data_IF_459536807769
#
_entry.id   IF_459536807769
#
_cell.length_a   1.000
_cell.length_b   1.000
_cell.length_c   1.000
_cell.angle_alpha   90.00
_cell.angle_beta   90.00
_cell.angle_gamma   90.00
#
_symmetry.space_group_name_H-M   'P 1'
#
loop_
_entity.id
_entity.type
_entity.pdbx_description
1 polymer ?
#
# COMPACT_ATOMS: atom_id res chain seq x y z
N UNK A 1 7.75 -9.91 -35.84
CA UNK A 1 6.82 -10.60 -35.13
C UNK A 1 7.21 -11.49 -33.94
N UNK A 2 7.07 -11.35 -33.06
CA UNK A 2 7.61 -12.60 -31.71
C UNK A 2 6.03 -13.54 -31.78
N UNK A 3 6.55 -14.98 -32.16
CA UNK A 3 5.58 -15.75 -31.87
C UNK A 3 5.27 -16.18 -30.68
N UNK A 4 4.11 -15.88 -29.86
CA UNK A 4 4.02 -16.45 -28.55
C UNK A 4 3.10 -17.95 -28.45
N UNK A 5 4.22 -18.21 -28.21
CA UNK A 5 3.66 -19.83 -27.76
C UNK A 5 2.64 -20.49 -26.89
N UNK A 6 1.85 -19.68 -26.20
CA UNK A 6 1.02 -19.82 -25.51
C UNK A 6 -0.29 -20.19 -26.58
N UNK A 7 -0.26 -21.90 -26.60
CA UNK A 7 -2.05 -22.65 -26.79
C UNK A 7 -2.39 -23.12 -26.33
N UNK A 8 -4.23 -23.41 -26.12
CA UNK A 8 -4.80 -24.61 -25.75
C UNK A 8 -5.63 -24.17 -24.55
N UNK A 9 -5.60 -25.12 -23.62
CA UNK A 9 -6.56 -24.46 -22.18
C UNK A 9 -6.11 -23.43 -21.56
N UNK A 10 -4.70 -23.08 -21.58
CA UNK A 10 -4.66 -21.90 -20.54
C UNK A 10 -4.37 -20.64 -21.48
N UNK A 11 -5.08 -20.20 -22.63
CA UNK A 11 -4.35 -18.92 -23.32
C UNK A 11 -5.56 -18.01 -22.99
N UNK A 12 -7.03 -18.65 -22.48
CA UNK A 12 -7.81 -17.66 -21.86
C UNK A 12 -7.01 -16.83 -20.40
N UNK A 13 -6.25 -17.77 -19.68
CA UNK A 13 -5.30 -16.88 -18.49
C UNK A 13 -4.85 -15.66 -19.00
N UNK A 14 -3.52 -16.24 -20.11
CA UNK A 14 -2.82 -15.45 -20.98
C UNK A 14 -3.67 -14.80 -21.60
N UNK A 15 -3.96 -14.34 -22.26
CA UNK A 15 -5.18 -13.45 -22.63
C UNK A 15 -5.30 -12.12 -21.71
N UNK A 16 -5.53 -12.54 -20.76
CA UNK A 16 -6.20 -12.53 -18.98
C UNK A 16 -5.09 -11.25 -18.66
N UNK A 17 -4.11 -11.70 -18.36
CA UNK A 17 -3.39 -11.47 -17.65
C UNK A 17 -2.05 -10.60 -18.56
N UNK A 18 -2.46 -10.53 -19.70
CA UNK A 18 -1.80 -9.71 -21.31
C UNK A 18 -2.15 -8.10 -21.00
N UNK A 19 -3.69 -8.27 -20.50
CA UNK A 19 -4.32 -7.00 -20.95
C UNK A 19 -4.58 -6.17 -19.59
N UNK A 20 -3.88 -6.50 -18.58
CA UNK A 20 -3.79 -5.71 -17.11
C UNK A 20 -2.61 -5.15 -17.04
N UNK A 21 -2.63 -3.62 -16.65
CA UNK A 21 -2.01 -2.55 -16.67
C UNK A 21 -1.36 -2.52 -15.09
N UNK A 22 -1.92 -3.48 -14.02
CA UNK A 22 -1.25 -3.43 -12.90
C UNK A 22 -0.13 -4.44 -13.04
N UNK A 23 0.58 -4.51 -11.64
CA UNK A 23 2.06 -4.90 -11.39
C UNK A 23 1.90 -6.11 -10.55
N UNK A 24 0.79 -6.37 -10.01
CA UNK A 24 0.12 -7.41 -8.49
C UNK A 24 -1.61 -7.56 -8.94
N UNK A 25 -1.84 -8.78 -8.98
CA UNK A 25 -2.64 -9.34 -9.88
C UNK A 25 -3.78 -10.50 -8.57
N UNK A 26 -4.88 -10.37 -7.93
CA UNK A 26 -4.75 -11.69 -7.39
C UNK A 26 -6.20 -12.01 -7.78
N UNK A 27 -6.27 -13.88 -8.25
CA UNK A 27 -7.36 -14.37 -8.90
C UNK A 27 -7.63 -15.45 -7.84
N UNK A 28 -8.83 -15.30 -7.86
CA UNK A 28 -9.37 -16.63 -6.88
C UNK A 28 -9.31 -17.81 -7.94
N UNK A 29 -9.32 -19.45 -7.01
CA UNK A 29 -9.27 -20.24 -7.70
C UNK A 29 -10.81 -20.43 -9.02
N UNK A 30 -11.69 -19.66 -8.33
CA UNK A 30 -13.08 -19.69 -8.90
C UNK A 30 -12.70 -18.64 -10.41
N UNK A 31 -12.62 -17.25 -9.97
CA UNK A 31 -12.13 -16.47 -11.21
C UNK A 31 -10.93 -16.90 -12.25
N UNK A 32 -10.20 -17.92 -11.75
CA UNK A 32 -9.38 -18.68 -12.88
C UNK A 32 -9.76 -19.66 -13.51
N UNK A 33 -11.15 -20.45 -12.95
CA UNK A 33 -11.86 -21.30 -13.66
C UNK A 33 -12.73 -20.94 -14.62
N UNK A 34 -13.19 -19.88 -14.27
CA UNK A 34 -14.43 -18.87 -15.26
C UNK A 34 -13.87 -18.39 -15.98
N UNK A 35 -12.16 -17.45 -16.17
CA UNK A 35 -11.34 -17.56 -17.01
C UNK A 35 -10.84 -18.34 -18.16
N UNK A 36 -11.16 -19.57 -17.52
CA UNK A 36 -10.65 -20.57 -18.67
C UNK A 36 -11.63 -21.43 -19.04
N UNK A 37 -12.84 -21.16 -18.52
CA UNK A 37 -13.74 -21.80 -18.98
C UNK A 37 -13.86 -22.90 -18.79
N UNK A 38 -13.10 -23.19 -17.70
CA UNK A 38 -12.80 -24.90 -17.91
C UNK A 38 -12.04 -25.15 -15.94
N UNK A 39 -12.84 -26.14 -15.07
CA UNK A 39 -11.88 -26.63 -13.68
C UNK A 39 -10.85 -26.97 -14.04
N UNK A 40 -10.06 -26.14 -12.81
CA UNK A 40 -8.76 -26.90 -12.56
C UNK A 40 -8.60 -27.72 -12.31
N UNK A 41 -7.39 -28.72 -12.21
CA UNK A 41 -6.87 -30.42 -12.53
C UNK A 41 -6.64 -29.86 -10.72
N UNK A 42 -7.06 -30.98 -10.17
CA UNK A 42 -6.98 -31.56 -8.79
C UNK A 42 -5.61 -31.29 -8.39
N UNK A 43 -4.49 -31.05 -8.99
CA UNK A 43 -3.50 -30.80 -8.83
C UNK A 43 -3.28 -29.18 -8.26
N UNK A 44 -3.79 -28.33 -9.23
CA UNK A 44 -3.67 -26.76 -8.77
C UNK A 44 -3.93 -26.57 -7.47
N UNK A 45 -5.00 -27.67 -6.91
CA UNK A 45 -5.22 -27.13 -5.46
C UNK A 45 -4.54 -27.71 -4.22
N UNK A 46 -3.40 -28.75 -5.12
CA UNK A 46 -2.86 -29.40 -3.94
C UNK A 46 -1.45 -29.71 -4.07
N UNK A 47 -0.75 -28.87 -5.28
CA UNK A 47 0.62 -29.38 -5.35
C UNK A 47 1.02 -27.45 -5.27
N UNK A 48 1.98 -27.17 -4.56
CA UNK A 48 2.79 -25.82 -5.30
C UNK A 48 3.28 -25.73 -6.27
N UNK A 49 4.04 -26.83 -6.54
CA UNK A 49 4.73 -27.22 -7.71
C UNK A 49 4.32 -26.91 -9.37
N UNK A 50 2.55 -27.03 -9.35
CA UNK A 50 1.63 -26.66 -10.13
C UNK A 50 1.50 -25.57 -10.86
N UNK A 51 1.78 -24.47 -9.62
CA UNK A 51 2.03 -23.04 -9.93
C UNK A 51 3.61 -22.51 -9.94
N UNK A 52 4.35 -23.49 -10.61
CA UNK A 52 5.45 -23.19 -10.37
C UNK A 52 6.06 -21.96 -11.89
N UNK A 53 7.30 -21.33 -11.45
CA UNK A 53 7.49 -20.21 -12.41
C UNK A 53 8.29 -21.05 -13.60
N UNK A 54 8.34 -22.25 -13.79
CA UNK A 54 9.62 -22.57 -14.98
C UNK A 54 8.88 -23.18 -15.94
N UNK A 55 9.42 -22.97 -17.14
CA UNK A 55 9.43 -23.22 -18.56
C UNK A 55 9.99 -24.54 -18.66
N UNK A 56 9.05 -25.85 -18.14
CA UNK A 56 9.43 -27.19 -18.92
C UNK A 56 8.50 -27.59 -19.84
N UNK A 57 8.44 -28.45 -20.66
CA UNK A 57 7.55 -28.88 -20.81
C UNK A 57 6.45 -29.59 -20.98
N UNK A 58 6.58 -30.19 -19.52
CA UNK A 58 5.61 -30.55 -18.67
C UNK A 58 4.70 -29.64 -18.27
N UNK A 59 4.78 -28.56 -17.76
CA UNK A 59 4.03 -27.40 -17.25
C UNK A 59 3.76 -26.04 -18.11
N UNK A 60 3.13 -26.53 -19.17
CA UNK A 60 2.18 -26.07 -19.93
C UNK A 60 1.19 -24.74 -19.12
N UNK A 61 0.75 -24.82 -18.61
CA UNK A 61 0.03 -23.88 -17.68
C UNK A 61 1.37 -22.78 -17.46
N UNK A 62 2.32 -23.03 -16.88
CA UNK A 62 3.26 -22.10 -16.68
C UNK A 62 3.61 -20.83 -17.53
N UNK A 63 3.17 -21.41 -18.86
CA UNK A 63 3.38 -20.37 -19.90
C UNK A 63 2.47 -19.34 -20.16
N UNK A 64 1.50 -19.59 -19.65
CA UNK A 64 0.13 -18.76 -19.83
C UNK A 64 0.87 -17.39 -18.99
N UNK A 65 0.98 -17.78 -17.35
CA UNK A 65 1.39 -15.98 -16.93
C UNK A 65 2.80 -15.92 -17.20
N UNK A 66 4.33 -16.68 -17.42
CA UNK A 66 5.40 -16.21 -17.74
C UNK A 66 5.18 -15.68 -18.98
N UNK A 67 4.79 -15.51 -20.26
CA UNK A 67 4.57 -15.45 -21.38
C UNK A 67 3.78 -13.56 -21.54
N UNK A 68 3.14 -14.07 -20.55
CA UNK A 68 1.79 -12.32 -19.96
C UNK A 68 3.05 -11.60 -19.54
N UNK A 69 4.23 -11.82 -18.75
CA UNK A 69 5.05 -11.31 -18.12
C UNK A 69 5.23 -11.29 -16.85
N UNK A 70 3.98 -12.24 -16.34
CA UNK A 70 3.90 -12.35 -14.78
C UNK A 70 4.46 -13.62 -14.11
N UNK A 71 4.95 -13.73 -12.70
CA UNK A 71 4.88 -14.62 -12.15
C UNK A 71 4.28 -14.87 -11.17
N UNK A 72 3.58 -15.98 -10.39
CA UNK A 72 3.09 -16.69 -9.49
C UNK A 72 3.87 -16.37 -8.05
N UNK A 73 3.27 -15.45 -7.25
CA UNK A 73 4.43 -14.92 -6.21
C UNK A 73 3.72 -15.58 -4.63
N UNK A 74 2.82 -15.78 -4.99
CA UNK A 74 1.73 -16.43 -3.34
C UNK A 74 0.79 -17.15 -4.08
N UNK A 75 0.21 -17.89 -3.20
CA UNK A 75 -0.64 -19.36 -3.24
C UNK A 75 -1.29 -19.51 -1.81
N UNK A 76 -2.38 -18.76 -2.08
CA UNK A 76 -3.51 -19.59 -0.57
C UNK A 76 -4.33 -20.53 -1.07
N UNK A 77 -4.05 -22.05 -0.68
CA UNK A 77 -5.23 -22.81 -1.24
C UNK A 77 -6.80 -22.58 -1.06
N UNK A 78 -7.35 -22.95 -1.96
CA UNK A 78 -9.04 -22.63 -1.45
C UNK A 78 -9.28 -20.89 -1.29
N UNK A 79 -8.72 -20.52 -1.65
CA UNK A 79 -8.46 -18.95 -1.68
C UNK A 79 -8.13 -18.47 -3.20
N UNK A 80 -7.08 -17.73 -3.44
CA UNK A 80 -6.37 -17.37 -4.49
C UNK A 80 -5.01 -17.71 -4.91
N UNK A 81 -4.81 -17.05 -5.96
CA UNK A 81 -3.13 -17.18 -6.51
C UNK A 81 -3.16 -15.73 -6.58
N UNK A 82 -1.46 -15.48 -6.48
CA UNK A 82 -1.24 -13.70 -6.98
C UNK A 82 -0.05 -14.06 -7.51
N UNK A 83 -0.54 -13.00 -8.84
CA UNK A 83 0.41 -12.80 -10.15
C UNK A 83 1.17 -11.61 -9.96
N UNK A 84 2.66 -11.68 -10.01
CA UNK A 84 3.30 -10.24 -9.98
C UNK A 84 3.76 -10.37 -11.68
N UNK A 85 4.10 -8.91 -12.08
CA UNK A 85 4.25 -8.14 -13.36
C UNK A 85 5.72 -8.55 -13.25
N UNK A 86 6.34 -8.98 -14.04
CA UNK A 86 8.13 -9.18 -13.85
C UNK A 86 8.53 -8.26 -14.93
N UNK A 87 9.84 -8.14 -15.66
CA UNK A 87 10.89 -7.40 -15.99
C UNK A 87 11.23 -8.57 -17.14
N UNK A 88 11.17 -8.77 -18.51
CA UNK A 88 12.03 -9.74 -18.81
C UNK A 88 12.68 -10.43 -18.13
N UNK A 89 14.07 -9.84 -17.96
CA UNK A 89 15.19 -9.68 -17.16
C UNK A 89 15.44 -10.12 -16.07
N UNK A 90 13.92 -10.24 -15.12
CA UNK A 90 14.02 -11.52 -13.49
C UNK A 90 13.61 -12.49 -13.41
N UNK A 91 13.19 -12.88 -14.93
CA UNK A 91 12.59 -14.35 -15.32
C UNK A 91 13.90 -15.47 -16.00
N UNK A 92 15.21 -14.87 -15.65
CA UNK A 92 16.38 -15.74 -16.21
C UNK A 92 17.59 -15.05 -14.94
N UNK A 93 17.94 -15.41 -14.11
CA UNK A 93 18.84 -15.44 -13.53
C UNK A 93 18.77 -14.61 -12.31
N UNK A 94 18.97 -15.67 -10.88
CA UNK A 94 19.41 -15.74 -9.51
C UNK A 94 20.44 -15.10 -9.42
N UNK A 95 20.50 -13.24 -8.93
CA UNK A 95 21.46 -12.60 -7.88
C UNK A 95 20.70 -11.72 -7.12
N UNK A 96 21.13 -11.63 -6.24
CA UNK A 96 20.77 -10.47 -5.08
C UNK A 96 21.48 -10.58 -3.81
N UNK A 97 22.28 -10.85 -2.88
CA UNK A 97 22.67 -11.71 -2.14
C UNK A 97 23.96 -10.14 -1.06
N UNK A 98 23.60 -9.16 -1.83
CA UNK A 98 25.18 -8.41 -2.11
C UNK A 98 24.77 -6.77 -1.19
N UNK A 99 23.04 -6.61 -0.32
CA UNK A 99 22.62 -5.17 0.18
C UNK A 99 23.00 -5.33 1.82
N UNK A 100 23.22 -6.72 2.16
CA UNK A 100 23.12 -6.56 4.04
C UNK A 100 24.13 -6.50 4.61
N UNK A 101 25.12 -5.41 3.86
CA UNK A 101 26.19 -5.75 4.69
C UNK A 101 27.37 -4.25 5.81
N UNK A 102 26.46 -3.18 4.46
CA UNK A 102 27.22 -1.55 4.22
C UNK A 102 25.67 -0.66 5.10
N UNK A 103 26.08 -0.88 6.21
CA UNK A 103 25.53 0.64 6.76
C UNK A 103 25.41 0.54 8.63
N UNK A 104 26.14 0.34 9.40
CA UNK A 104 26.37 0.31 10.46
C UNK A 104 26.75 1.48 10.65
N UNK A 105 26.45 2.37 11.01
CA UNK A 105 26.82 3.55 11.80
C UNK A 105 25.95 3.94 13.06
N UNK A 106 26.95 3.95 14.15
CA UNK A 106 26.43 4.36 15.38
C UNK A 106 26.03 6.22 15.62
N UNK A 107 25.37 6.15 16.07
CA UNK A 107 25.68 7.52 16.54
C UNK A 107 24.19 7.69 18.15
N UNK A 108 25.04 8.52 19.22
CA UNK A 108 24.19 9.21 19.92
C UNK A 108 23.07 10.03 19.79
N UNK A 109 21.85 10.52 21.00
CA UNK A 109 20.67 11.03 20.25
C UNK A 109 20.93 12.45 20.50
N UNK A 110 20.60 13.00 19.62
CA UNK A 110 20.53 14.23 19.09
C UNK A 110 19.71 14.60 18.16
N UNK A 111 17.95 15.55 18.49
CA UNK A 111 17.34 15.41 17.77
C UNK A 111 17.17 15.92 15.94
N UNK A 112 16.75 15.07 14.99
CA UNK A 112 16.98 14.97 13.74
C UNK A 112 16.70 16.24 13.19
N UNK A 113 17.46 16.72 12.74
CA UNK A 113 17.67 18.17 12.30
C UNK A 113 16.96 17.96 10.66
N UNK A 114 16.37 16.81 10.71
CA UNK A 114 15.89 16.31 9.02
C UNK A 114 14.14 16.90 9.42
N UNK A 115 13.53 16.20 10.51
CA UNK A 115 12.43 16.63 10.85
C UNK A 115 11.72 18.15 11.25
N UNK A 116 12.85 18.67 11.71
CA UNK A 116 12.11 19.95 11.92
C UNK A 116 11.93 20.77 10.82
N UNK A 117 13.37 20.41 9.57
CA UNK A 117 13.04 21.51 8.23
C UNK A 117 11.78 20.72 7.59
N UNK A 118 11.45 19.39 7.74
CA UNK A 118 10.12 18.97 7.06
C UNK A 118 8.94 19.61 7.73
N UNK A 119 8.41 20.10 8.91
CA UNK A 119 7.91 20.39 9.26
C UNK A 119 7.99 22.00 8.91
N UNK A 120 8.62 22.91 9.48
CA UNK A 120 9.30 24.11 8.89
C UNK A 120 8.38 24.37 6.87
N UNK A 121 9.08 23.33 6.85
CA UNK A 121 8.78 23.98 4.75
C UNK A 121 6.91 23.53 4.64
N UNK A 122 6.53 22.56 5.82
CA UNK A 122 4.69 22.32 5.81
C UNK A 122 4.36 23.72 6.14
N UNK A 123 4.86 24.41 7.18
CA UNK A 123 3.95 25.51 7.77
C UNK A 123 4.14 26.53 6.84
N UNK A 124 5.69 26.86 6.17
CA UNK A 124 5.57 27.76 5.02
C UNK A 124 4.48 28.06 4.09
N UNK A 125 4.43 26.51 3.71
CA UNK A 125 3.35 26.16 2.37
C UNK A 125 1.95 26.31 3.13
N UNK A 126 1.89 26.29 4.22
CA UNK A 126 0.10 26.77 4.72
C UNK A 126 0.37 28.17 4.94
N UNK A 127 0.87 29.07 5.34
CA UNK A 127 0.91 30.10 5.68
C UNK A 127 1.01 30.77 3.93
N UNK A 128 1.65 30.53 3.13
CA UNK A 128 1.28 30.94 1.23
C UNK A 128 -0.29 30.46 1.09
N UNK A 129 -0.41 29.55 1.66
CA UNK A 129 -1.91 29.26 1.44
C UNK A 129 -3.27 29.85 1.49
N UNK A 130 -2.62 30.25 2.92
CA UNK A 130 -3.85 31.42 3.50
C UNK A 130 -3.72 32.85 2.75
N UNK A 131 -2.25 33.03 2.36
CA UNK A 131 -2.19 34.38 1.78
C UNK A 131 -2.88 34.23 0.78
N UNK A 132 -2.57 33.34 -0.09
CA UNK A 132 -3.26 33.33 -1.63
C UNK A 132 -4.63 33.59 -1.64
N UNK A 133 -5.17 32.63 -0.44
CA UNK A 133 -7.06 32.27 -0.43
C UNK A 133 -7.45 33.89 -0.07
N UNK A 134 -6.24 34.27 0.65
CA UNK A 134 -6.62 35.80 1.57
C UNK A 134 -6.81 36.79 0.10
N UNK A 135 -5.99 36.81 -0.20
CA UNK A 135 -5.67 37.86 -1.94
C UNK A 135 -6.86 37.80 -2.84
N UNK A 136 -6.82 36.13 -3.05
CA UNK A 136 -8.53 35.56 -3.83
C UNK A 136 -10.22 35.33 -3.38
N UNK A 137 -9.98 35.73 -2.29
CA UNK A 137 -11.15 35.47 -1.62
C UNK A 137 -12.35 36.37 -1.92
N UNK A 138 -12.30 37.44 -2.99
CA UNK A 138 -13.67 38.03 -3.21
C UNK A 138 -13.77 37.86 -4.95
N UNK A 139 -12.85 36.58 -5.29
CA UNK A 139 -12.99 36.13 -6.97
C UNK A 139 -14.75 35.60 -7.26
N UNK A 140 -15.29 35.54 -8.32
CA UNK A 140 -16.29 34.98 -8.68
C UNK A 140 -15.84 34.09 -9.91
N UNK A 141 -15.61 32.70 -9.77
CA UNK A 141 -14.65 32.58 -11.09
C UNK A 141 -15.89 32.36 -11.88
N UNK A 142 -17.10 32.06 -11.56
CA UNK A 142 -17.89 31.78 -12.55
C UNK A 142 -18.17 32.80 -13.75
N UNK A 143 -18.07 34.10 -12.65
CA UNK A 143 -18.19 35.38 -14.03
C UNK A 143 -16.64 35.98 -14.44
N UNK A 144 -15.93 34.68 -14.25
CA UNK A 144 -13.88 35.45 -15.07
C UNK A 144 -13.85 34.77 -16.28
N UNK A 145 -13.10 35.07 -16.77
CA UNK A 145 -12.65 34.53 -18.42
C UNK A 145 -11.50 33.16 -17.64
N UNK A 146 -11.69 31.92 -19.05
CA UNK A 146 -11.25 31.14 -18.93
C UNK A 146 -9.30 31.36 -18.33
N UNK A 147 -8.52 32.23 -18.97
CA UNK A 147 -7.66 32.88 -18.65
C UNK A 147 -7.04 33.03 -17.08
N UNK A 148 -8.17 33.49 -16.75
CA UNK A 148 -8.23 33.87 -15.54
C UNK A 148 -8.14 33.00 -14.16
N UNK A 149 -8.72 32.28 -14.82
CA UNK A 149 -9.33 31.02 -13.88
C UNK A 149 -8.09 30.37 -14.00
N UNK A 150 -7.67 29.61 -15.09
CA UNK A 150 -6.57 29.13 -15.45
C UNK A 150 -5.13 29.61 -14.56
N UNK A 151 -4.93 30.87 -14.78
CA UNK A 151 -3.98 31.40 -14.13
C UNK A 151 -3.82 30.52 -12.36
N UNK A 152 -5.17 30.67 -11.69
CA UNK A 152 -5.38 30.53 -9.79
C UNK A 152 -4.99 29.01 -10.16
N UNK A 153 -5.52 28.15 -11.17
CA UNK A 153 -5.59 27.05 -11.04
C UNK A 153 -3.85 26.45 -10.87
N UNK A 154 -2.92 27.11 -11.84
CA UNK A 154 -1.29 27.20 -11.50
C UNK A 154 -0.42 27.53 -10.57
N UNK A 155 -1.19 28.40 -9.96
CA UNK A 155 -0.72 29.01 -8.84
C UNK A 155 -1.24 28.22 -7.49
N UNK A 156 -2.45 27.29 -7.27
CA UNK A 156 -3.00 26.32 -6.70
C UNK A 156 -1.65 25.01 -6.80
N UNK A 157 -1.39 24.80 -8.36
CA UNK A 157 -0.96 23.46 -8.38
C UNK A 157 0.67 24.00 -7.80
N UNK A 158 1.22 24.93 -7.66
CA UNK A 158 2.28 25.48 -7.09
C UNK A 158 2.13 25.56 -6.27
N UNK A 159 1.55 25.82 -5.22
CA UNK A 159 1.42 25.97 -3.53
C UNK A 159 1.52 24.52 -3.53
N UNK A 160 0.18 23.90 -3.77
CA UNK A 160 -0.21 22.52 -2.95
C UNK A 160 1.20 21.27 -3.96
N UNK A 161 1.95 21.38 -4.34
CA UNK A 161 3.25 21.05 -4.79
C UNK A 161 3.07 19.86 -3.91
N UNK A 162 3.41 18.47 -3.93
CA UNK A 162 3.45 17.06 -3.50
C UNK A 162 2.86 17.26 -2.49
N UNK A 163 1.53 17.79 -2.02
CA UNK A 163 0.83 17.82 -1.03
C UNK A 163 0.91 16.03 -0.36
N UNK A 164 0.81 15.37 -1.25
CA UNK A 164 0.85 14.22 -0.75
C UNK A 164 1.50 13.69 0.28
N UNK A 165 2.65 14.03 -0.30
CA UNK A 165 3.89 13.94 0.79
C UNK A 165 3.97 14.72 1.98
N UNK A 166 3.73 15.92 2.03
CA UNK A 166 3.29 16.43 2.94
C UNK A 166 1.99 15.82 4.24
N UNK A 167 1.09 15.23 3.10
CA UNK A 167 -0.22 14.34 4.19
C UNK A 167 0.99 12.99 4.59
N UNK A 168 1.63 12.47 3.71
CA UNK A 168 2.26 10.93 4.49
C UNK A 168 3.02 11.19 5.69
N UNK A 169 4.21 12.88 5.45
CA UNK A 169 4.72 12.78 6.74
C UNK A 169 3.91 13.34 7.82
N UNK A 170 3.22 13.90 8.29
CA UNK A 170 2.04 14.52 9.14
C UNK A 170 1.49 13.17 9.55
N UNK A 171 0.77 11.98 8.66
CA UNK A 171 0.01 10.82 8.97
C UNK A 171 0.96 9.87 9.99
N UNK A 172 2.54 9.79 9.40
CA UNK A 172 3.73 9.29 10.31
C UNK A 172 4.13 9.79 11.42
N UNK A 173 4.10 11.19 11.50
CA UNK A 173 3.94 11.57 12.77
C UNK A 173 2.94 11.59 13.87
N UNK A 174 1.82 11.54 13.21
CA UNK A 174 0.47 11.43 14.22
C UNK A 174 0.45 9.84 14.71
N UNK A 175 0.82 8.68 13.71
CA UNK A 175 0.82 7.46 14.01
C UNK A 175 2.15 6.92 14.96
N UNK A 176 3.64 7.73 15.07
CA UNK A 176 4.32 7.65 15.79
C UNK A 176 3.57 7.74 17.52
N UNK A 177 3.25 9.20 17.33
CA UNK A 177 2.07 9.92 18.86
C UNK A 177 1.56 9.18 19.46
N UNK A 178 0.62 8.45 18.41
CA UNK A 178 -0.21 7.70 18.53
C UNK A 178 0.32 6.61 19.88
N UNK A 179 1.25 5.80 19.26
CA UNK A 179 1.88 4.49 19.54
C UNK A 179 3.16 5.25 20.93
N UNK A 180 3.46 6.55 20.82
CA UNK A 180 3.91 6.85 21.93
C UNK A 180 3.09 6.79 22.95
N UNK A 181 2.38 7.76 23.00
CA UNK A 181 1.27 7.67 24.15
C UNK A 181 0.49 6.43 24.76
N UNK A 182 0.28 5.42 23.90
CA UNK A 182 -0.56 4.40 23.92
C UNK A 182 0.56 3.19 24.58
N UNK A 183 1.54 2.79 24.38
CA UNK A 183 2.60 1.98 24.91
C UNK A 183 3.87 2.77 25.80
N UNK A 184 3.36 3.97 26.21
CA UNK A 184 4.38 4.98 26.61
C UNK A 184 6.25 4.47 26.16
N UNK A 185 6.28 4.76 24.92
CA UNK A 185 7.49 4.60 24.16
C UNK A 185 8.42 5.86 25.00
N UNK A 186 9.46 5.58 25.24
CA UNK A 186 10.47 6.50 24.81
C UNK A 186 10.56 7.14 23.58
N UNK A 187 10.94 8.62 23.86
CA UNK A 187 11.62 9.16 22.24
C UNK A 187 12.42 8.22 21.62
N UNK A 188 12.65 7.66 21.01
CA UNK A 188 13.60 7.13 20.08
C UNK A 188 12.85 6.99 18.60
N UNK A 189 14.02 6.70 18.04
CA UNK A 189 13.94 6.74 16.40
C UNK A 189 13.33 6.01 15.88
N UNK A 190 11.70 5.21 16.27
CA UNK A 190 10.99 4.35 15.64
C UNK A 190 11.04 4.42 13.72
N UNK A 191 12.10 3.75 13.03
CA UNK A 191 12.07 4.07 11.20
C UNK A 191 10.71 3.59 10.62
N UNK A 192 10.10 4.42 10.53
CA UNK A 192 9.16 4.18 9.45
C UNK A 192 9.64 3.45 8.39
N UNK A 193 9.57 2.61 8.21
CA UNK A 193 9.97 2.11 6.36
C UNK A 193 8.85 2.75 5.10
N UNK A 194 8.94 3.50 4.59
CA UNK A 194 8.04 3.71 3.05
C UNK A 194 8.22 2.14 2.63
N UNK A 195 6.90 1.65 1.97
CA UNK A 195 7.02 0.80 1.35
C UNK A 195 6.86 1.05 0.10
N UNK A 196 5.87 1.79 -0.54
CA UNK A 196 5.35 2.53 -1.54
C UNK A 196 4.80 4.26 -0.96
N UNK A 197 4.14 4.54 -2.10
CA UNK A 197 3.87 6.22 -2.52
C UNK A 197 2.94 6.12 -0.99
N UNK A 198 2.02 5.28 -0.48
CA UNK A 198 0.91 5.60 0.57
C UNK A 198 1.18 4.62 1.33
N UNK A 199 2.18 3.26 1.47
CA UNK A 199 1.95 2.77 2.54
C UNK A 199 3.37 3.01 3.22
N UNK A 200 3.29 2.92 4.68
CA UNK A 200 4.15 2.80 5.63
C UNK A 200 4.23 1.50 6.61
N UNK A 201 5.06 1.65 7.22
CA UNK A 201 5.41 -0.03 7.68
C UNK A 201 6.59 0.67 8.92
N UNK A 202 5.67 0.28 10.97
CA UNK A 202 6.63 0.47 11.52
C UNK A 202 6.77 -1.16 12.18
N UNK A 203 7.80 -1.29 12.77
CA UNK A 203 8.28 -2.44 13.49
C UNK A 203 9.35 -2.00 14.89
N UNK A 204 8.67 -1.59 15.92
CA UNK A 204 9.27 -1.83 17.01
C UNK A 204 9.11 -2.87 18.97
N UNK A 205 10.26 -2.54 18.79
CA UNK A 205 10.21 -3.11 20.52
C UNK A 205 10.17 -2.31 21.47
N UNK A 206 8.87 -2.00 22.38
CA UNK A 206 8.84 -1.21 23.15
C UNK A 206 9.68 -1.74 25.02
N UNK A 207 10.22 -0.30 25.62
CA UNK A 207 10.59 -0.94 26.64
C UNK A 207 10.17 -1.85 27.82
N UNK A 208 8.78 -1.96 27.40
CA UNK A 208 8.06 -2.95 28.42
C UNK A 208 8.58 -4.42 27.67
N UNK A 209 9.01 -4.65 26.56
CA UNK A 209 8.93 -5.96 26.16
C UNK A 209 8.10 -5.97 24.87
N UNK A 210 7.23 -5.18 24.66
CA UNK A 210 6.19 -5.42 23.77
C UNK A 210 6.82 -5.16 22.44
N UNK A 211 6.08 -6.62 21.18
CA UNK A 211 6.53 -6.17 19.77
C UNK A 211 4.98 -5.30 19.05
N UNK A 212 5.47 -4.10 18.68
CA UNK A 212 4.61 -3.41 17.64
C UNK A 212 5.03 -3.89 16.86
N UNK A 213 4.10 -3.70 15.77
CA UNK A 213 3.93 -3.63 14.45
C UNK A 213 2.64 -3.35 13.81
N UNK A 214 2.97 -2.26 12.82
CA UNK A 214 2.15 -1.03 12.39
C UNK A 214 2.13 -1.05 10.43
N UNK A 215 0.73 -1.10 10.14
CA UNK A 215 0.60 -0.55 8.68
C UNK A 215 0.03 1.16 8.58
N UNK A 216 0.45 1.60 7.71
CA UNK A 216 -0.47 2.74 7.55
C UNK A 216 -0.97 3.25 6.42
N UNK A 217 -1.94 3.33 6.31
CA UNK A 217 -2.12 3.69 4.72
C UNK A 217 -3.26 5.13 4.37
N UNK A 218 -2.20 6.05 3.25
CA UNK A 218 -2.49 7.47 3.35
C UNK A 218 -3.36 6.89 1.96
N UNK A 219 -3.55 6.27 1.53
CA UNK A 219 -4.04 5.98 -0.39
C UNK A 219 -5.46 6.99 0.18
N UNK A 220 -5.56 7.83 -0.71
CA UNK A 220 -7.35 8.09 -0.97
C UNK A 220 -8.36 6.85 -1.19
N UNK A 221 -9.46 6.88 -1.05
CA UNK A 221 -10.31 5.95 -1.45
C UNK A 221 -10.61 6.68 -3.33
N UNK A 222 -10.86 4.71 -3.48
CA UNK A 222 -11.17 5.19 -5.23
C UNK A 222 -12.50 5.10 -5.28
N UNK A 223 -13.66 5.03 -4.88
CA UNK A 223 -15.10 4.52 -4.32
C UNK A 223 -15.54 4.97 -3.05
N UNK A 224 -16.50 5.52 -2.94
CA UNK A 224 -17.28 5.40 -2.03
C UNK A 224 -18.02 4.54 -1.07
N UNK A 225 -18.24 3.48 -1.84
CA UNK A 225 -19.37 2.12 -1.53
C UNK A 225 -18.12 0.78 -1.07
N UNK A 226 -17.03 0.71 -2.00
CA UNK A 226 -15.88 -0.26 -1.83
C UNK A 226 -14.72 -0.33 -2.18
N UNK A 227 -13.82 -1.27 -2.21
CA UNK A 227 -12.46 -0.94 -2.86
C UNK A 227 -12.26 -1.49 -3.84
N UNK A 228 -11.58 -1.00 -4.32
CA UNK A 228 -10.97 -1.64 -5.67
C UNK A 228 -10.51 -2.71 -5.91
N UNK A 229 -10.43 -3.54 -6.80
CA UNK A 229 -9.34 -4.80 -6.90
C UNK A 229 -7.98 -4.64 -6.49
N UNK A 230 -7.43 -3.78 -6.56
CA UNK A 230 -6.15 -3.23 -6.28
C UNK A 230 -5.58 -2.96 -4.67
N UNK A 231 -6.91 -2.13 -3.82
CA UNK A 231 -6.87 -1.63 -2.98
C UNK A 231 -7.41 -2.61 -1.62
N UNK A 232 -8.17 -3.84 -2.26
CA UNK A 232 -8.57 -4.76 -1.92
C UNK A 232 -7.95 -5.64 -1.34
N UNK A 233 -7.29 -6.36 -2.58
CA UNK A 233 -5.65 -7.20 -2.86
C UNK A 233 -4.62 -6.72 -1.90
N UNK A 234 -4.28 -5.14 -1.71
CA UNK A 234 -3.14 -4.46 -0.70
C UNK A 234 -3.82 -4.32 0.64
N UNK A 235 -4.83 -4.66 1.27
CA UNK A 235 -5.06 -4.79 2.03
C UNK A 235 -5.14 -6.08 2.56
N UNK A 236 -5.70 -7.11 1.95
CA UNK A 236 -5.22 -8.92 2.47
C UNK A 236 -4.01 -8.91 2.42
N UNK A 237 -2.92 -8.23 1.45
CA UNK A 237 -1.20 -8.25 1.89
C UNK A 237 -0.92 -7.69 2.96
N UNK A 238 -1.05 -6.78 3.69
CA UNK A 238 -0.93 -6.21 4.46
C UNK A 238 -1.44 -6.58 5.84
N UNK A 239 -2.18 -6.87 5.98
CA UNK A 239 -3.50 -8.19 7.04
C UNK A 239 -2.62 -9.35 7.67
N UNK A 240 -1.56 -9.82 6.33
CA UNK A 240 -1.35 -11.38 5.99
C UNK A 240 0.35 -11.07 6.42
N UNK A 241 0.67 -9.51 6.40
CA UNK A 241 2.13 -9.96 6.93
C UNK A 241 2.13 -9.01 8.14
N UNK A 242 1.29 -8.19 8.72
CA UNK A 242 1.04 -7.94 10.04
C UNK A 242 1.11 -9.47 11.30
N UNK A 243 -0.22 -10.15 10.15
CA UNK A 243 -0.31 -11.81 10.91
C UNK A 243 0.91 -12.43 11.00
N UNK A 244 1.90 -12.30 10.25
CA UNK A 244 2.82 -13.46 10.23
C UNK A 244 3.95 -12.27 11.14
N UNK A 245 4.16 -11.16 11.26
CA UNK A 245 5.19 -10.63 12.15
C UNK A 245 5.28 -10.90 13.50
N UNK A 246 6.17 -11.74 13.77
CA UNK A 246 6.03 -11.46 16.06
C UNK A 246 5.98 -10.33 16.56
N UNK A 247 4.68 -9.44 16.25
CA UNK A 247 4.07 -8.87 17.37
C UNK A 247 3.56 -9.15 18.29
N UNK A 248 3.08 -8.88 19.70
CA UNK A 248 2.41 -9.05 20.41
C UNK A 248 1.17 -8.07 19.98
N UNK A 249 1.64 -6.86 19.35
CA UNK A 249 0.46 -5.81 18.94
C UNK A 249 0.71 -5.51 17.72
N UNK A 250 -0.27 -6.30 16.82
CA UNK A 250 -0.60 -5.20 15.93
C UNK A 250 -1.70 -4.07 15.49
N UNK A 251 -1.35 -3.10 14.31
CA UNK A 251 -2.30 -1.74 13.45
C UNK A 251 -2.05 -1.82 12.53
N UNK A 252 -3.64 -1.72 12.10
CA UNK A 252 -3.88 -1.13 10.82
C UNK A 252 -3.96 0.75 10.62
N UNK A 253 -3.40 1.56 10.59
CA UNK A 253 -3.89 2.88 10.36
C UNK A 253 -4.38 3.35 8.98
N UNK A 254 -5.34 3.98 8.85
CA UNK A 254 -5.97 4.49 7.81
C UNK A 254 -6.03 6.30 8.37
N UNK A 255 -6.10 7.02 7.46
CA UNK A 255 -6.27 8.45 7.28
C UNK A 255 -7.58 9.32 6.55
N UNK A 256 -8.25 8.30 5.71
CA UNK A 256 -9.61 8.54 5.47
C UNK A 256 -11.03 7.40 5.95
N UNK A 257 -11.65 8.49 6.46
CA UNK A 257 -12.85 7.88 7.17
C UNK A 257 -13.96 7.01 6.19
N UNK A 258 -13.99 7.26 4.99
CA UNK A 258 -14.57 6.02 3.98
C UNK A 258 -13.82 4.79 3.80
N UNK A 259 -12.47 4.75 3.82
CA UNK A 259 -11.89 3.55 3.74
C UNK A 259 -11.67 3.15 5.39
N UNK A 260 -11.80 3.77 6.38
CA UNK A 260 -12.37 3.00 7.76
C UNK A 260 -13.33 2.62 7.93
N UNK A 261 -14.34 3.32 7.40
CA UNK A 261 -16.02 2.45 6.99
C UNK A 261 -16.45 1.35 5.95
N UNK A 262 -15.27 1.62 5.01
CA UNK A 262 -14.99 0.38 4.45
C UNK A 262 -14.26 -1.05 5.06
N UNK A 263 -13.43 -0.92 5.50
CA UNK A 263 -13.09 -1.99 6.49
C UNK A 263 -13.95 -2.81 7.66
N UNK A 264 -14.51 -1.46 8.22
CA UNK A 264 -15.41 -1.63 9.22
C UNK A 264 -16.32 -2.54 9.12
N UNK A 265 -17.42 -2.20 8.05
CA UNK A 265 -18.43 -2.81 7.79
C UNK A 265 -18.15 -4.12 6.70
N UNK A 266 -17.06 -4.47 6.10
CA UNK A 266 -17.07 -5.55 5.04
C UNK A 266 -16.13 -5.98 5.26
N UNK A 267 -15.16 -5.95 5.96
CA UNK A 267 -13.64 -6.53 5.82
C UNK A 267 -13.25 -6.88 7.51
N UNK A 268 -13.68 -6.72 8.16
CA UNK A 268 -13.79 -6.40 9.62
C UNK A 268 -13.30 -7.54 10.46
N UNK A 269 -13.40 -8.80 9.46
CA UNK A 269 -13.38 -10.44 9.96
C UNK A 269 -12.15 -10.81 9.35
N UNK A 270 -11.70 -9.83 8.40
CA UNK A 270 -9.99 -10.35 8.30
C UNK A 270 -9.11 -9.68 9.15
N UNK A 271 -9.19 -8.59 9.39
CA UNK A 271 -8.22 -8.16 10.53
C UNK A 271 -7.86 -9.05 11.26
N UNK A 272 -8.50 -10.39 11.94
CA UNK A 272 -8.59 -10.95 13.48
C UNK A 272 -8.30 -10.21 14.96
N UNK A 273 -6.69 -10.34 15.19
CA UNK A 273 -6.38 -9.10 16.33
C UNK A 273 -5.90 -7.85 15.51
N UNK A 274 -5.61 -7.14 14.68
CA UNK A 274 -5.22 -6.18 14.32
C UNK A 274 -6.30 -4.96 14.50
N UNK A 275 -5.54 -4.06 15.38
CA UNK A 275 -6.88 -3.02 15.46
C UNK A 275 -6.58 -1.82 14.56
N UNK A 276 -7.49 -1.66 14.29
CA UNK A 276 -7.68 -0.44 13.14
C UNK A 276 -7.92 0.76 13.50
N UNK A 277 -7.29 1.84 13.42
CA UNK A 277 -6.84 2.80 14.00
C UNK A 277 -7.49 3.95 12.59
N UNK A 278 -8.03 4.73 12.92
CA UNK A 278 -8.85 6.53 11.90
C UNK A 278 -7.95 7.42 12.46
N UNK A 279 -7.05 7.72 11.67
CA UNK A 279 -6.02 9.32 11.84
C UNK A 279 -6.66 10.15 11.35
N UNK A 280 -7.23 11.79 12.03
CA UNK A 280 -6.55 12.24 13.30
C UNK A 280 -7.85 11.85 14.35
N UNK A 281 -8.92 11.05 14.30
CA UNK A 281 -9.73 11.18 14.87
C UNK A 281 -9.85 10.56 16.56
N UNK A 282 -9.08 9.71 16.53
CA UNK A 282 -8.66 8.64 17.40
C UNK A 282 -7.33 9.52 18.65
N UNK A 283 -6.75 10.24 17.77
CA UNK A 283 -6.13 11.18 18.80
C UNK A 283 -7.05 12.52 19.39
N UNK A 284 -7.59 12.59 18.58
CA UNK A 284 -8.73 13.82 18.88
C UNK A 284 -9.80 13.33 19.81
N UNK A 285 -10.65 11.82 20.13
CA UNK A 285 -11.29 11.85 21.02
C UNK A 285 -10.27 11.76 22.41
N UNK A 286 -9.40 11.58 22.65
CA UNK A 286 -8.57 12.25 23.56
C UNK A 286 -9.08 13.31 24.31
N UNK A 287 -9.24 14.48 23.45
CA UNK A 287 -9.73 15.98 23.62
C UNK A 287 -10.94 15.79 23.40
N UNK A 288 -11.65 14.64 22.93
CA UNK A 288 -13.18 14.93 23.08
C UNK A 288 -13.88 14.10 23.86
N UNK A 289 -13.71 14.28 25.17
CA UNK A 289 -14.17 13.40 26.56
C UNK A 289 -15.58 13.49 26.11
N UNK A 290 -16.27 12.48 25.83
CA UNK A 290 -17.72 12.09 26.30
C UNK A 290 -17.62 10.26 26.79
N UNK A 291 -17.64 10.40 27.98
CA UNK A 291 -18.12 9.61 29.09
C UNK A 291 -17.57 7.73 28.75
#
# INVERSE_FOLDING_TARGET
>A
MAGHSVRGKYYPLYEYLLQQEENHIVLTFDEIEEILHAKLPRSAYKYQAWWGNTKSGTYVQAAAWIEAGFRVDAIQYGRCIEFVKVSKEILTKKKNKIIREALISKTIPTEDPKESESLCKIAEKLDAAQQFFEENRYRHFAEESLLSQFEVFCECRRLFRKVEKDVNYLATQLMQEFLLKKHHLKLGYSQVKQQDEFTFMLEELAPTGEKIAAVLKTTPPASSSDFTPSQRSMFFQDCHLLSRTNATTQFYFVTDELVFNIIENKYKQYLGYIQLILLPKVIDDKYSLHA
#
